data_IF_288844651988
#
_entry.id   IF_288844651988
#
_cell.length_a   1.000
_cell.length_b   1.000
_cell.length_c   1.000
_cell.angle_alpha   90.00
_cell.angle_beta   90.00
_cell.angle_gamma   90.00
#
_symmetry.space_group_name_H-M   'P 1'
#
loop_
_entity.id
_entity.type
_entity.pdbx_description
1 polymer ?
#
# COMPACT_ATOMS: atom_id res chain seq x y z
N UNK A 1 -15.49 8.67 0.84
CA UNK A 1 -14.03 8.44 2.09
C UNK A 1 -13.47 7.24 1.19
N UNK A 2 -13.97 6.12 0.62
CA UNK A 2 -13.47 4.92 0.24
C UNK A 2 -12.89 5.46 -1.68
N UNK A 3 -12.87 6.40 -2.24
CA UNK A 3 -12.97 6.96 -3.71
C UNK A 3 -11.69 7.45 -3.25
N UNK A 4 -11.23 8.32 -2.26
CA UNK A 4 -9.94 9.12 -1.48
C UNK A 4 -8.70 7.81 -1.65
N UNK A 5 -9.09 6.23 -0.94
CA UNK A 5 -8.29 5.51 -0.36
C UNK A 5 -8.26 4.54 -1.74
N UNK A 6 -8.80 4.49 -2.56
CA UNK A 6 -8.62 3.38 -3.48
C UNK A 6 -7.71 4.81 -4.43
N UNK A 7 -7.71 5.67 -4.70
CA UNK A 7 -6.98 6.81 -5.69
C UNK A 7 -5.50 6.48 -4.78
N UNK A 8 -5.40 6.95 -3.16
CA UNK A 8 -4.12 6.97 -2.71
C UNK A 8 -3.50 5.45 -2.92
N UNK A 9 -4.15 4.06 -3.11
CA UNK A 9 -3.54 2.71 -3.22
C UNK A 9 -2.68 2.89 -4.81
N UNK A 10 -3.08 3.65 -5.89
CA UNK A 10 -3.38 3.69 -7.08
C UNK A 10 -2.08 4.13 -7.51
N UNK A 11 -2.22 5.91 -6.54
CA UNK A 11 -0.73 6.54 -6.39
C UNK A 11 0.17 6.19 -6.03
N UNK A 12 0.37 5.32 -4.93
CA UNK A 12 1.40 4.34 -3.63
C UNK A 12 2.14 3.59 -4.91
N UNK A 13 1.30 2.72 -5.76
CA UNK A 13 1.67 1.89 -6.68
C UNK A 13 2.78 2.07 -7.74
N UNK A 14 2.08 3.64 -8.14
CA UNK A 14 2.75 3.84 -9.57
C UNK A 14 4.03 4.85 -8.52
N UNK A 15 3.85 5.50 -7.56
CA UNK A 15 5.29 5.88 -7.21
C UNK A 15 6.23 4.88 -6.75
N UNK A 16 5.94 3.94 -6.45
CA UNK A 16 7.05 2.68 -6.10
C UNK A 16 7.45 2.19 -6.92
N UNK A 17 6.96 2.07 -8.28
CA UNK A 17 7.10 1.65 -9.51
C UNK A 17 8.61 2.99 -9.89
N UNK A 18 7.99 3.57 -10.04
CA UNK A 18 8.58 4.83 -10.88
C UNK A 18 9.90 5.35 -9.16
N UNK A 19 9.90 5.32 -8.11
CA UNK A 19 11.23 5.33 -7.15
C UNK A 19 12.19 4.23 -6.93
N UNK A 20 11.42 3.10 -7.40
CA UNK A 20 12.21 1.47 -8.13
C UNK A 20 13.35 1.81 -9.61
N UNK A 21 12.56 2.07 -10.23
CA UNK A 21 13.20 2.85 -11.38
C UNK A 21 14.32 3.58 -11.23
N UNK A 22 13.76 4.85 -10.47
CA UNK A 22 15.13 5.96 -10.48
C UNK A 22 16.07 5.88 -9.34
N UNK A 23 15.92 4.75 -8.53
CA UNK A 23 17.08 4.50 -7.66
C UNK A 23 18.14 3.03 -8.34
N UNK A 24 17.23 2.60 -9.43
CA UNK A 24 18.19 1.94 -10.15
C UNK A 24 19.19 2.39 -11.48
N UNK A 25 18.32 3.58 -11.76
CA UNK A 25 19.18 4.67 -12.68
C UNK A 25 19.84 5.50 -11.66
N UNK A 26 20.14 5.30 -10.20
CA UNK A 26 21.32 6.25 -9.62
C UNK A 26 21.11 8.11 -9.60
N UNK A 27 19.52 7.83 -9.81
CA UNK A 27 19.27 9.16 -9.84
C UNK A 27 18.61 9.65 -9.32
N UNK A 28 19.25 11.35 -8.38
CA UNK A 28 19.09 11.85 -7.22
C UNK A 28 17.34 12.03 -6.55
N UNK A 29 16.80 11.90 -8.19
CA UNK A 29 14.99 12.27 -7.95
C UNK A 29 14.40 11.24 -6.91
N UNK A 30 14.85 9.77 -7.31
CA UNK A 30 14.79 8.61 -6.49
C UNK A 30 14.47 8.99 -4.66
N UNK A 31 15.21 9.98 -4.65
CA UNK A 31 15.02 10.44 -3.22
C UNK A 31 13.91 11.21 -2.70
N UNK A 32 13.51 12.59 -3.61
CA UNK A 32 12.74 13.39 -3.91
C UNK A 32 11.45 12.36 -3.96
N UNK A 33 11.06 11.65 -4.73
CA UNK A 33 10.09 11.04 -4.97
C UNK A 33 8.95 9.97 -4.15
N UNK A 34 10.48 9.05 -3.00
CA UNK A 34 10.59 8.30 -1.96
C UNK A 34 10.03 9.35 -0.61
N UNK A 35 10.54 10.39 -0.78
CA UNK A 35 9.75 11.36 0.42
C UNK A 35 8.44 11.65 0.07
N UNK A 36 7.43 11.64 -1.04
CA UNK A 36 6.54 11.97 -1.25
C UNK A 36 5.99 10.74 -1.07
N UNK A 37 6.18 9.40 -2.16
CA UNK A 37 5.10 8.57 -1.59
C UNK A 37 5.43 7.78 0.31
N UNK A 38 6.09 8.61 1.32
CA UNK A 38 5.89 8.03 2.25
C UNK A 38 5.18 9.15 3.22
N UNK A 39 4.73 10.41 2.45
CA UNK A 39 3.18 11.22 2.53
C UNK A 39 2.24 10.48 2.10
N UNK A 40 2.09 10.07 1.04
CA UNK A 40 1.00 9.29 0.56
C UNK A 40 0.49 8.06 1.09
N UNK A 41 1.75 7.39 2.11
CA UNK A 41 1.23 6.08 3.08
C UNK A 41 0.64 7.22 4.04
N UNK A 42 0.53 8.17 4.51
CA UNK A 42 -0.43 8.93 5.75
C UNK A 42 -1.53 8.67 5.35
N UNK A 43 -1.73 9.09 3.72
CA UNK A 43 -3.29 9.48 3.21
C UNK A 43 -3.92 7.41 2.83
N UNK A 44 -3.10 6.74 2.63
CA UNK A 44 -3.45 5.77 2.69
C UNK A 44 -4.03 5.79 4.09
N UNK A 45 -3.46 5.29 5.27
CA UNK A 45 -3.09 5.44 6.71
C UNK A 45 -4.79 6.02 7.21
N UNK A 46 -4.88 7.51 6.55
CA UNK A 46 -5.98 7.94 7.37
C UNK A 46 -6.98 7.97 6.72
N UNK A 47 -7.27 7.49 5.04
CA UNK A 47 -8.38 7.20 4.70
C UNK A 47 -8.94 5.77 4.39
N UNK A 48 -7.53 4.93 5.23
CA UNK A 48 -7.99 3.55 5.77
C UNK A 48 -8.84 3.46 7.04
N UNK A 49 -8.38 4.13 7.97
CA UNK A 49 -8.98 4.56 9.34
C UNK A 49 -10.09 5.00 9.51
N UNK A 50 -10.47 5.85 8.44
CA UNK A 50 -12.01 6.53 8.62
C UNK A 50 -12.55 5.63 7.78
N UNK A 51 -12.61 4.65 6.97
CA UNK A 51 -13.26 3.56 6.47
C UNK A 51 -13.35 2.72 7.53
N UNK A 52 -12.25 2.11 8.27
CA UNK A 52 -12.48 1.59 9.43
C UNK A 52 -13.43 2.27 10.56
N UNK A 53 -13.62 3.36 11.19
CA UNK A 53 -14.36 4.22 11.30
C UNK A 53 -15.67 3.95 11.57
N UNK A 54 -16.07 3.51 10.39
CA UNK A 54 -17.45 3.85 9.32
C UNK A 54 -18.21 1.87 9.42
N UNK A 55 -17.08 1.14 10.08
CA UNK A 55 -17.63 -0.10 10.18
C UNK A 55 -18.32 0.03 11.52
N UNK A 56 -19.47 -0.20 11.37
CA UNK A 56 -20.54 -0.82 13.37
C UNK A 56 -20.11 -1.99 13.79
N UNK A 57 -19.36 -2.78 12.74
CA UNK A 57 -18.86 -4.49 12.96
C UNK A 57 -17.73 -4.73 12.93
N UNK A 58 -16.80 -4.50 13.85
CA UNK A 58 -15.38 -5.32 13.48
C UNK A 58 -15.68 -7.18 13.49
N UNK A 59 -15.22 -7.49 12.37
CA UNK A 59 -15.42 -8.79 11.99
C UNK A 59 -13.70 -9.10 12.09
N UNK A 60 -13.17 -9.70 12.61
CA UNK A 60 -11.81 -10.77 12.05
C UNK A 60 -11.33 -10.48 10.97
N UNK A 61 -12.05 -10.45 9.91
CA UNK A 61 -11.51 -10.05 8.53
C UNK A 61 -11.25 -8.87 8.13
N UNK A 62 -11.76 -8.16 8.62
CA UNK A 62 -11.29 -6.46 8.74
C UNK A 62 -10.32 -6.30 9.34
N UNK A 63 -10.20 -7.17 10.10
CA UNK A 63 -8.64 -6.86 10.69
C UNK A 63 -7.37 -7.37 10.16
N UNK A 64 -7.66 -8.69 9.64
CA UNK A 64 -6.92 -8.99 8.57
C UNK A 64 -6.91 -8.09 7.94
N UNK A 65 -7.58 -7.56 7.04
CA UNK A 65 -7.42 -6.81 5.60
C UNK A 65 -6.68 -5.67 6.35
N UNK A 66 -7.06 -4.75 7.54
CA UNK A 66 -6.25 -3.80 7.79
C UNK A 66 -4.48 -4.29 8.17
N UNK A 67 -4.70 -5.08 8.72
CA UNK A 67 -3.20 -6.23 9.13
C UNK A 67 -2.57 -6.16 7.86
N UNK A 68 -3.06 -6.98 6.19
CA UNK A 68 -2.58 -6.67 5.10
C UNK A 68 -2.40 -5.65 4.07
N UNK A 69 -3.35 -4.56 4.98
CA UNK A 69 -2.59 -2.81 4.02
C UNK A 69 -1.68 -2.58 4.72
N UNK A 70 -1.44 -2.60 6.00
CA UNK A 70 -0.20 -1.98 6.95
C UNK A 70 1.19 -2.93 6.11
N UNK A 71 1.07 -3.86 6.21
CA UNK A 71 2.01 -5.11 5.71
C UNK A 71 2.72 -4.80 4.35
N UNK A 72 1.22 -4.39 2.81
CA UNK A 72 1.77 -3.74 1.86
C UNK A 72 2.96 -2.60 2.36
N UNK A 73 1.96 -0.89 3.13
CA UNK A 73 3.12 -0.10 3.35
C UNK A 73 4.29 -0.39 3.55
N UNK A 74 4.41 -1.63 4.92
CA UNK A 74 5.60 -1.63 5.16
C UNK A 74 6.72 -2.70 4.18
N UNK A 75 6.28 -3.28 3.24
CA UNK A 75 6.55 -4.04 1.73
C UNK A 75 7.27 -2.86 0.99
N UNK A 76 6.36 -1.73 0.74
CA UNK A 76 6.64 -0.89 -0.21
C UNK A 76 8.15 -0.01 0.27
N UNK A 77 7.96 0.12 1.56
CA UNK A 77 8.97 0.68 2.35
C UNK A 77 10.30 0.18 2.03
N UNK A 78 10.07 -1.34 2.36
CA UNK A 78 11.68 -1.99 2.23
C UNK A 78 11.82 -2.01 0.72
N UNK A 79 10.40 -2.45 0.11
CA UNK A 79 11.51 -2.66 -1.36
C UNK A 79 12.38 -1.29 -1.78
N UNK A 80 11.86 0.05 -1.13
CA UNK A 80 12.34 1.41 -1.89
C UNK A 80 13.76 1.56 -1.17
N UNK A 81 14.03 0.72 0.62
CA UNK A 81 15.08 1.41 0.84
C UNK A 81 16.19 0.17 0.42
N UNK A 82 15.64 -1.13 0.27
CA UNK A 82 16.54 -1.81 -0.19
C UNK A 82 17.01 -1.82 -1.62
N UNK A 83 16.06 -1.17 -2.46
CA UNK A 83 16.57 -1.16 -4.07
C UNK A 83 17.31 0.77 -3.61
N UNK A 84 17.55 1.28 -2.79
CA UNK A 84 18.31 2.16 -2.62
C UNK A 84 19.53 1.86 -2.09
N UNK A 85 19.82 0.78 -1.28
CA UNK A 85 20.53 0.25 -0.37
C UNK A 85 21.14 -1.04 -1.50
N UNK A 86 20.59 -0.76 -3.06
CA UNK A 86 21.31 -2.06 -4.14
C UNK A 86 21.16 -3.38 -3.88
N UNK A 87 20.36 -3.70 -2.62
CA UNK A 87 20.30 -5.33 -1.84
C UNK A 87 18.75 -6.08 -2.26
N UNK A 88 18.98 -6.92 -2.64
CA UNK A 88 18.35 -7.87 -3.27
C UNK A 88 16.80 -7.79 -2.43
N UNK A 89 15.52 -7.13 -3.24
CA UNK A 89 14.07 -6.74 -2.75
C UNK A 89 13.65 -8.10 -3.37
N UNK A 90 14.04 -9.19 -3.73
CA UNK A 90 12.86 -10.24 -3.99
C UNK A 90 11.82 -10.74 -2.98
N UNK A 91 12.18 -10.92 -1.83
CA UNK A 91 11.26 -10.97 -0.60
C UNK A 91 10.12 -10.17 -0.34
N UNK A 92 10.34 -8.97 -0.50
CA UNK A 92 9.77 -7.76 -0.04
C UNK A 92 8.69 -7.68 -1.59
N UNK A 93 9.22 -7.62 -2.40
CA UNK A 93 7.62 -7.77 -3.99
C UNK A 93 7.30 -8.86 -3.55
N UNK A 94 7.55 -10.53 -3.02
CA UNK A 94 6.39 -11.29 -2.95
C UNK A 94 5.73 -11.01 -1.84
N UNK A 95 6.33 -10.33 -0.68
CA UNK A 95 5.68 -9.59 0.40
C UNK A 95 4.09 -9.04 0.29
N UNK A 96 4.42 -7.68 -0.92
CA UNK A 96 3.60 -6.85 -1.27
C UNK A 96 2.97 -6.93 -2.39
N UNK A 97 3.24 -8.15 -2.82
CA UNK A 97 1.71 -9.08 -3.96
C UNK A 97 0.79 -9.41 -2.84
N UNK A 98 1.50 -10.36 -2.08
CA UNK A 98 0.56 -11.26 -1.28
C UNK A 98 -0.21 -10.37 -0.48
N UNK A 99 0.24 -9.26 0.04
CA UNK A 99 -0.22 -8.70 0.98
C UNK A 99 -1.17 -7.37 -0.02
N UNK A 100 -0.91 -7.53 -1.15
CA UNK A 100 -2.31 -6.68 -1.69
C UNK A 100 -3.32 -7.65 -2.20
N UNK A 101 -2.98 -9.08 -2.86
CA UNK A 101 -3.66 -9.80 -3.22
C UNK A 101 -4.66 -10.28 -1.64
N UNK A 102 -4.21 -10.26 -0.58
CA UNK A 102 -4.71 -10.64 0.38
C UNK A 102 -5.58 -9.21 0.74
N UNK A 103 -5.59 -8.22 0.79
CA UNK A 103 -6.26 -7.12 1.02
C UNK A 103 -7.64 -6.28 -0.11
N UNK A 104 -6.83 -7.10 -1.47
CA UNK A 104 -7.93 -7.42 -2.63
C UNK A 104 -9.01 -8.14 -2.18
N UNK A 105 -8.72 -9.43 -1.99
CA UNK A 105 -9.67 -10.74 -2.04
C UNK A 105 -10.46 -10.03 -0.86
N UNK A 106 -9.66 -9.95 0.32
CA UNK A 106 -10.73 -9.90 1.59
C UNK A 106 -11.71 -8.41 1.24
N UNK A 107 -11.64 -7.20 0.42
CA UNK A 107 -11.96 -6.38 0.03
C UNK A 107 -13.04 -6.56 -0.80
N UNK A 108 -13.27 -7.68 -1.59
CA UNK A 108 -13.95 -8.42 -2.94
C UNK A 108 -14.86 -9.04 -2.59
N UNK A 109 -14.45 -10.43 -2.10
CA UNK A 109 -15.11 -11.31 -1.89
C UNK A 109 -16.17 -11.53 -0.40
N UNK A 110 -16.20 -10.97 0.67
CA UNK A 110 -16.53 -10.71 1.55
C UNK A 110 -17.07 -10.08 2.58
N UNK A 111 -16.39 -8.49 2.20
CA UNK A 111 -16.96 -7.14 2.85
C UNK A 111 -18.30 -6.96 2.06
N UNK A 112 -19.28 -6.80 2.78
CA UNK A 112 -19.90 -6.32 1.53
C UNK A 112 -20.74 -4.63 0.61
N UNK A 113 -18.83 -3.97 1.03
CA UNK A 113 -18.63 -2.65 0.40
C UNK A 113 -18.18 -2.81 -0.83
N UNK A 114 -17.82 -4.29 -1.15
CA UNK A 114 -16.62 -3.67 -2.69
C UNK A 114 -17.16 -3.51 -3.80
N UNK A 115 -18.72 -3.64 -4.12
CA UNK A 115 -19.34 -2.76 -5.65
C UNK A 115 -20.84 -3.01 -5.16
N UNK A 116 -21.21 -2.02 -4.66
CA UNK A 116 -22.72 -1.62 -5.64
C UNK A 116 -23.03 -0.42 -4.44
N UNK A 117 -24.20 0.55 -5.47
CA UNK A 117 -24.82 1.42 -4.50
C UNK A 117 -26.04 0.74 -4.17
#
# INVERSE_FOLDING_TARGET
>A
MAHLHITAWVVAFILLFVVVGFYKQGKKQGKMLHMILRLDYLLILYSGGSLFAEYTKISGELIIKIIAGLLAIVAIEMITVKTNKQKSTKTWWIVFVVSALVAIILGFTRLPLGILP
#
